data_IF_011531092749
#
_entry.id   IF_011531092749
#
_cell.length_a   1.000
_cell.length_b   1.000
_cell.length_c   1.000
_cell.angle_alpha   90.00
_cell.angle_beta   90.00
_cell.angle_gamma   90.00
#
_symmetry.space_group_name_H-M   'P 1'
#
loop_
_entity.id
_entity.type
_entity.pdbx_description
1 polymer ?
#
# COMPACT_ATOMS: atom_id res chain seq x y z
N UNK A 1 7.45 -17.31 25.72
CA UNK A 1 7.32 -16.09 25.68
C UNK A 1 7.47 -15.19 24.84
N UNK A 2 6.48 -14.59 23.82
CA UNK A 2 7.24 -13.74 22.60
C UNK A 2 7.75 -12.22 23.57
N UNK A 3 8.78 -11.97 22.97
CA UNK A 3 9.25 -10.90 22.94
C UNK A 3 9.14 -9.80 22.77
N UNK A 4 9.47 -8.45 23.13
CA UNK A 4 9.08 -7.27 22.97
C UNK A 4 9.63 -6.77 21.60
N UNK A 5 10.77 -7.23 20.88
CA UNK A 5 11.17 -7.35 19.75
C UNK A 5 10.31 -8.04 18.81
N UNK A 6 9.61 -9.08 18.92
CA UNK A 6 8.39 -9.91 17.95
C UNK A 6 7.58 -9.33 17.41
N UNK A 7 7.24 -8.17 18.13
CA UNK A 7 6.46 -7.16 18.23
C UNK A 7 6.58 -6.24 17.82
N UNK A 8 7.46 -5.50 17.69
CA UNK A 8 8.49 -4.56 17.30
C UNK A 8 9.14 -4.24 15.91
N UNK A 9 9.00 -3.25 14.59
CA UNK A 9 9.99 -3.01 13.65
C UNK A 9 10.51 -1.88 13.97
N UNK A 10 12.19 -1.42 14.13
CA UNK A 10 12.75 -0.58 14.37
C UNK A 10 12.92 -0.02 12.82
N UNK A 11 12.27 1.59 12.35
CA UNK A 11 11.43 1.71 11.50
C UNK A 11 13.01 3.12 11.28
N UNK A 12 13.32 3.56 12.08
CA UNK A 12 14.71 4.88 12.20
C UNK A 12 15.27 4.36 13.49
N UNK A 13 16.78 4.63 13.17
CA UNK A 13 17.50 5.01 14.42
C UNK A 13 19.23 5.79 14.31
N UNK A 14 19.11 6.92 15.17
CA UNK A 14 20.34 7.49 15.21
C UNK A 14 20.70 7.37 16.20
N UNK A 15 21.55 6.37 16.60
CA UNK A 15 22.38 6.25 18.19
C UNK A 15 23.53 6.44 17.91
N UNK A 16 24.30 7.86 17.54
CA UNK A 16 25.68 7.81 17.30
C UNK A 16 26.06 8.53 18.81
N UNK A 17 27.32 7.73 19.17
CA UNK A 17 28.14 8.32 20.62
C UNK A 17 28.27 9.69 20.37
N UNK A 18 28.74 10.55 19.31
CA UNK A 18 28.98 11.35 19.24
C UNK A 18 27.50 12.73 19.01
N UNK A 19 26.49 12.35 18.73
CA UNK A 19 25.48 13.07 18.93
C UNK A 19 24.66 13.32 20.17
N UNK A 20 24.22 14.27 20.17
CA UNK A 20 23.77 15.55 21.84
C UNK A 20 22.27 14.55 21.66
N UNK A 21 21.49 14.02 20.71
CA UNK A 21 20.14 13.96 20.62
C UNK A 21 20.21 12.64 19.81
N UNK A 22 19.52 11.70 20.38
CA UNK A 22 19.02 10.35 19.34
C UNK A 22 17.31 10.51 19.04
N UNK A 23 16.73 10.01 17.84
CA UNK A 23 15.56 9.63 17.58
C UNK A 23 16.00 8.31 16.88
N UNK A 24 14.78 7.25 18.06
CA UNK A 24 14.45 6.29 17.52
C UNK A 24 12.65 6.22 17.30
N UNK A 25 12.07 5.98 15.82
CA UNK A 25 11.20 5.11 15.73
C UNK A 25 10.49 4.02 15.21
N UNK A 26 9.65 3.57 15.89
CA UNK A 26 9.39 2.15 16.45
C UNK A 26 7.69 1.89 15.70
N UNK A 27 7.60 0.95 14.29
CA UNK A 27 6.17 0.45 14.79
C UNK A 27 6.20 -0.93 15.30
N UNK A 28 4.82 -0.90 15.73
CA UNK A 28 3.99 -1.79 16.63
C UNK A 28 3.14 -2.90 15.68
N UNK A 29 3.48 -3.94 15.74
CA UNK A 29 2.82 -4.68 14.55
C UNK A 29 1.41 -5.24 15.37
N UNK A 30 1.77 -5.28 16.73
CA UNK A 30 0.64 -5.10 17.66
C UNK A 30 0.28 -4.60 19.10
N UNK A 31 -0.66 -5.07 20.03
CA UNK A 31 -1.03 -4.19 21.17
C UNK A 31 0.21 -4.73 21.68
N UNK A 32 0.86 -3.74 22.63
CA UNK A 32 1.92 -4.63 23.67
C UNK A 32 1.53 -3.89 24.92
N UNK A 33 2.18 -4.69 26.12
CA UNK A 33 1.97 -4.63 27.30
C UNK A 33 2.15 -3.39 28.36
N UNK A 34 1.61 -2.75 28.85
CA UNK A 34 1.60 -1.45 29.30
C UNK A 34 3.24 -1.75 30.59
N UNK A 35 3.41 -2.42 31.02
CA UNK A 35 4.21 -3.01 31.82
C UNK A 35 5.45 -2.92 31.33
N UNK A 36 5.78 -3.97 30.33
CA UNK A 36 6.43 -4.17 29.19
C UNK A 36 7.04 -2.54 28.72
N UNK A 37 6.23 -2.02 28.17
CA UNK A 37 6.54 -0.73 27.33
C UNK A 37 7.07 0.48 28.64
N UNK A 38 6.56 0.56 29.58
CA UNK A 38 7.10 1.54 31.23
C UNK A 38 8.48 0.72 31.07
N UNK A 39 8.52 -0.29 31.58
CA UNK A 39 10.34 -1.00 31.91
C UNK A 39 11.27 -0.59 30.81
N UNK A 40 10.49 -0.75 29.46
CA UNK A 40 11.50 0.00 28.17
C UNK A 40 12.04 1.27 28.55
N UNK A 41 10.92 2.00 28.27
CA UNK A 41 10.47 3.52 28.36
C UNK A 41 12.26 3.86 29.39
N UNK A 42 11.39 3.28 30.89
CA UNK A 42 12.35 3.35 31.86
C UNK A 42 14.06 3.25 31.62
N UNK A 43 13.77 2.54 31.00
CA UNK A 43 15.73 2.02 30.60
C UNK A 43 16.28 3.16 29.78
N UNK A 44 15.03 3.04 28.59
CA UNK A 44 15.61 4.32 27.58
C UNK A 44 15.88 5.79 28.48
N UNK A 45 15.27 5.92 29.23
CA UNK A 45 15.48 7.47 29.53
C UNK A 45 16.90 7.58 30.20
N UNK A 46 17.40 6.04 30.84
CA UNK A 46 18.67 6.26 31.41
C UNK A 46 19.96 6.00 30.77
N UNK A 47 19.79 5.71 29.40
CA UNK A 47 20.42 5.48 28.24
C UNK A 47 20.41 6.39 27.26
N UNK A 48 19.88 7.25 26.95
CA UNK A 48 19.40 8.02 25.62
C UNK A 48 20.06 9.31 26.14
N UNK A 49 20.87 9.91 24.97
CA UNK A 49 21.57 11.75 25.47
C UNK A 49 19.82 12.10 25.74
N UNK A 50 20.23 13.31 27.09
CA UNK A 50 19.17 14.11 27.17
C UNK A 50 18.55 15.18 25.97
N UNK A 51 17.09 15.09 25.37
CA UNK A 51 16.42 15.73 24.69
C UNK A 51 16.19 14.63 23.58
N UNK A 52 16.69 13.54 24.11
CA UNK A 52 16.46 11.98 22.91
C UNK A 52 14.74 11.66 22.68
N UNK A 53 14.31 11.27 21.97
CA UNK A 53 13.43 11.12 21.69
C UNK A 53 12.86 9.80 21.24
N UNK A 54 11.51 9.22 21.20
CA UNK A 54 11.27 8.08 20.89
C UNK A 54 9.94 8.35 20.12
N UNK A 55 9.50 7.45 18.68
CA UNK A 55 8.54 7.89 18.50
C UNK A 55 7.71 6.51 17.62
N UNK A 56 6.56 6.22 18.17
CA UNK A 56 5.84 4.94 18.13
C UNK A 56 4.76 5.38 16.65
N UNK A 57 4.59 4.00 16.08
CA UNK A 57 4.11 4.10 14.96
C UNK A 57 2.86 2.99 15.27
N UNK A 58 1.52 2.70 15.26
CA UNK A 58 0.85 1.50 15.31
C UNK A 58 -0.63 2.03 14.73
N UNK A 59 -1.48 0.38 14.38
CA UNK A 59 -2.31 0.78 13.61
C UNK A 59 -3.76 0.06 14.62
N UNK A 60 -3.15 0.00 16.09
CA UNK A 60 -4.02 -0.34 17.59
C UNK A 60 -3.87 1.36 18.01
N UNK A 61 -5.14 1.83 18.12
CA UNK A 61 -5.81 2.73 18.92
C UNK A 61 -5.46 2.82 20.69
N UNK A 62 -4.68 1.67 20.82
CA UNK A 62 -4.62 0.72 22.49
C UNK A 62 -3.36 1.82 22.57
N UNK A 63 -2.53 2.39 21.46
CA UNK A 63 -1.26 2.31 21.51
C UNK A 63 -0.96 3.93 21.73
N UNK A 64 -2.16 4.71 22.01
CA UNK A 64 -1.95 5.92 22.38
C UNK A 64 -2.05 6.26 23.99
N UNK A 65 -2.71 5.32 24.37
CA UNK A 65 -1.94 5.38 26.08
C UNK A 65 -0.66 4.90 26.54
N UNK A 66 0.10 4.61 25.44
CA UNK A 66 1.81 4.82 25.81
C UNK A 66 2.71 5.51 25.41
N UNK A 67 2.18 6.69 24.75
CA UNK A 67 2.69 7.60 24.49
C UNK A 67 2.77 8.68 25.78
N UNK A 68 3.95 9.70 26.00
CA UNK A 68 3.82 10.80 26.56
C UNK A 68 3.64 12.05 26.40
N UNK A 69 2.96 12.19 24.90
CA UNK A 69 1.88 13.28 24.51
C UNK A 69 0.63 12.79 23.98
N UNK A 70 -0.12 13.69 23.35
CA UNK A 70 -1.56 13.18 23.01
C UNK A 70 -1.08 12.70 21.22
N UNK A 71 -1.44 11.61 21.25
CA UNK A 71 -1.34 10.73 19.92
C UNK A 71 -1.76 11.65 18.48
N UNK A 72 -0.56 11.53 17.62
CA UNK A 72 -1.18 12.13 16.30
C UNK A 72 -1.88 10.59 15.59
N UNK A 73 -3.30 11.18 15.10
CA UNK A 73 -4.18 10.24 14.18
C UNK A 73 -4.12 10.63 13.06
N UNK A 74 -3.28 9.45 12.03
CA UNK A 74 -3.44 9.56 10.68
C UNK A 74 -4.87 9.32 10.00
N UNK A 75 -5.52 10.34 10.09
CA UNK A 75 -6.92 10.30 8.84
C UNK A 75 -6.74 9.89 7.70
N UNK A 76 -7.68 9.15 6.97
CA UNK A 76 -7.97 9.57 4.94
C UNK A 76 -7.80 11.47 4.56
N UNK A 77 -7.07 11.26 3.80
CA UNK A 77 -6.82 12.86 3.00
C UNK A 77 -8.63 13.07 2.79
N UNK A 78 -8.90 15.03 2.96
CA UNK A 78 -10.42 15.01 2.49
C UNK A 78 -10.51 14.57 0.92
N UNK A 79 -11.60 15.01 0.75
CA UNK A 79 -11.70 14.09 -1.00
C UNK A 79 -11.24 15.24 -2.00
N UNK A 80 -11.31 16.67 -1.51
CA UNK A 80 -10.70 17.71 -2.57
C UNK A 80 -8.98 17.45 -2.07
N UNK A 81 -8.22 17.28 -0.98
CA UNK A 81 -6.95 17.10 -0.43
C UNK A 81 -6.38 15.85 -1.67
N UNK A 82 -7.39 14.87 -1.24
CA UNK A 82 -6.98 13.39 -2.22
C UNK A 82 -7.02 14.09 -3.39
N UNK A 83 -7.77 14.42 -3.95
CA UNK A 83 -8.41 14.75 -5.56
C UNK A 83 -7.23 15.29 -6.05
N UNK A 84 -6.58 16.72 -5.38
CA UNK A 84 -5.89 17.75 -5.21
C UNK A 84 -3.91 16.84 -5.81
N UNK A 85 -3.99 15.94 -4.61
CA UNK A 85 -2.59 14.93 -5.00
C UNK A 85 -3.00 14.09 -6.24
N UNK A 86 -4.13 13.06 -6.18
CA UNK A 86 -4.03 12.57 -7.14
C UNK A 86 -4.14 13.23 -8.62
N UNK A 87 -4.80 14.53 -9.05
CA UNK A 87 -4.50 15.32 -9.50
C UNK A 87 -2.87 15.21 -10.32
N UNK A 88 -2.04 15.71 -9.62
CA UNK A 88 -0.84 16.36 -9.64
C UNK A 88 -0.49 14.71 -10.14
N UNK A 89 -0.50 13.52 -9.50
CA UNK A 89 -0.01 12.34 -9.64
C UNK A 89 -0.15 11.94 -10.91
N UNK A 90 -1.19 12.45 -11.51
CA UNK A 90 -1.88 11.54 -12.97
C UNK A 90 -1.66 12.29 -13.99
N UNK A 91 -1.61 13.49 -13.63
CA UNK A 91 -1.63 14.36 -15.05
C UNK A 91 0.31 15.24 -14.82
N UNK A 92 0.91 14.74 -13.84
CA UNK A 92 2.08 15.35 -13.69
C UNK A 92 2.48 16.67 -14.23
N UNK A 93 3.43 16.73 -15.51
CA UNK A 93 3.19 18.47 -15.77
C UNK A 93 2.58 18.77 -17.13
N UNK A 94 1.44 18.01 -17.42
CA UNK A 94 0.33 18.26 -18.25
C UNK A 94 -0.73 19.04 -17.88
N UNK A 95 -1.21 20.17 -18.43
CA UNK A 95 -2.38 20.78 -17.88
C UNK A 95 -3.77 20.13 -18.05
N UNK A 96 -4.41 20.13 -17.03
CA UNK A 96 -5.63 19.27 -16.37
C UNK A 96 -6.56 19.94 -17.14
N UNK A 97 -6.33 21.72 -17.11
CA UNK A 97 -7.44 22.43 -18.14
C UNK A 97 -7.32 22.20 -19.28
N UNK A 98 -6.77 21.99 -20.30
CA UNK A 98 -6.42 21.18 -21.66
C UNK A 98 -7.35 19.98 -22.04
N UNK A 99 -7.51 18.83 -20.83
CA UNK A 99 -8.20 17.89 -20.94
C UNK A 99 -9.35 17.89 -20.00
N UNK A 100 -10.44 18.41 -20.56
CA UNK A 100 -11.14 18.85 -18.96
C UNK A 100 -12.07 16.71 -19.03
N UNK A 101 -12.04 16.30 -19.91
CA UNK A 101 -12.84 15.19 -20.52
C UNK A 101 -11.85 14.45 -19.58
N UNK A 102 -10.31 13.85 -19.70
CA UNK A 102 -9.89 13.08 -18.78
C UNK A 102 -9.74 13.76 -17.12
N UNK A 103 -9.94 15.13 -16.99
CA UNK A 103 -9.95 15.71 -15.85
C UNK A 103 -11.25 14.84 -15.09
N UNK A 104 -12.31 15.21 -15.76
CA UNK A 104 -13.75 14.78 -15.22
C UNK A 104 -13.32 12.36 -14.58
N UNK A 105 -12.92 12.02 -15.86
CA UNK A 105 -12.92 10.62 -15.13
C UNK A 105 -11.20 10.39 -14.29
N UNK A 106 -10.43 11.37 -14.24
CA UNK A 106 -9.57 11.25 -12.85
C UNK A 106 -10.50 11.53 -11.58
N UNK A 107 -11.34 12.17 -11.72
CA UNK A 107 -12.07 13.06 -10.05
C UNK A 107 -12.98 11.82 -10.18
N UNK A 108 -13.42 11.07 -11.19
CA UNK A 108 -14.58 9.41 -10.68
C UNK A 108 -13.97 8.69 -10.17
N UNK A 109 -12.16 8.30 -10.64
CA UNK A 109 -10.91 7.17 -10.10
C UNK A 109 -10.77 7.79 -8.64
N UNK A 110 -10.72 8.95 -8.49
CA UNK A 110 -10.26 9.16 -6.97
C UNK A 110 -11.69 8.85 -6.31
N UNK A 111 -12.57 9.16 -6.41
CA UNK A 111 -13.08 8.68 -5.62
C UNK A 111 -13.87 7.04 -5.19
N UNK A 112 -13.17 6.19 -6.40
CA UNK A 112 -13.08 5.31 -5.87
C UNK A 112 -12.19 4.59 -5.87
N UNK A 113 -11.11 5.06 -5.27
CA UNK A 113 -10.08 4.68 -4.71
C UNK A 113 -9.92 4.85 -3.06
N UNK A 114 -10.68 5.76 -2.38
CA UNK A 114 -11.10 5.68 -1.03
C UNK A 114 -9.92 6.61 -0.42
N UNK A 115 -9.52 7.50 -1.30
CA UNK A 115 -8.13 7.76 -0.29
C UNK A 115 -6.80 7.21 -0.30
N UNK A 116 -7.04 5.97 -1.07
CA UNK A 116 -5.47 5.18 -0.49
C UNK A 116 -4.79 5.52 -1.61
N UNK A 117 -3.57 5.77 -0.72
CA UNK A 117 -2.00 6.43 -1.89
C UNK A 117 -1.61 5.53 -2.62
N UNK A 118 -1.37 4.12 -2.54
CA UNK A 118 -1.21 3.11 -2.93
C UNK A 118 -1.90 2.63 -4.30
N UNK A 119 -3.31 2.60 -4.14
CA UNK A 119 -4.01 2.81 -5.74
C UNK A 119 -3.62 3.75 -6.12
N UNK A 120 -3.62 5.18 -6.08
CA UNK A 120 -3.30 6.43 -6.59
C UNK A 120 -1.97 6.31 -7.40
N UNK A 121 -0.97 5.96 -6.24
CA UNK A 121 0.17 5.74 -7.40
C UNK A 121 0.04 4.84 -8.63
N UNK A 122 -0.19 3.65 -8.00
CA UNK A 122 -0.76 2.29 -9.39
C UNK A 122 -1.85 2.88 -10.34
N UNK A 123 -2.31 3.60 -10.11
CA UNK A 123 -3.60 4.24 -11.44
C UNK A 123 -3.13 5.35 -11.61
N UNK A 124 -1.89 6.19 -11.54
CA UNK A 124 -1.22 6.84 -12.39
C UNK A 124 -0.52 6.72 -13.15
N UNK A 125 0.34 5.76 -12.51
CA UNK A 125 1.45 5.18 -13.51
C UNK A 125 0.98 4.82 -14.68
N UNK A 126 -0.10 3.56 -14.23
CA UNK A 126 -0.98 3.07 -15.36
C UNK A 126 -1.76 3.84 -16.19
N UNK A 127 -2.57 5.07 -16.02
CA UNK A 127 -3.19 5.85 -16.94
C UNK A 127 -2.48 7.16 -17.59
N UNK A 128 -0.80 6.94 -17.34
CA UNK A 128 -0.08 8.13 -17.60
C UNK A 128 1.01 7.72 -19.16
N UNK A 129 0.50 5.92 -19.57
CA UNK A 129 0.87 5.26 -20.31
C UNK A 129 0.09 5.84 -21.71
N UNK A 130 -1.34 6.31 -21.23
CA UNK A 130 -2.32 6.15 -22.03
C UNK A 130 -2.87 7.36 -22.12
N UNK A 131 -3.38 8.63 -22.55
CA UNK A 131 -3.99 9.73 -22.73
C UNK A 131 -5.22 9.76 -23.21
N UNK A 132 -5.77 8.22 -23.39
CA UNK A 132 -7.10 8.25 -24.63
C UNK A 132 -8.45 8.06 -22.83
N UNK A 133 -9.22 9.19 -23.66
CA UNK A 133 -10.12 8.79 -22.40
C UNK A 133 -11.05 7.78 -22.63
N UNK A 134 -11.05 6.81 -23.76
CA UNK A 134 -11.70 5.43 -23.68
C UNK A 134 -10.55 4.26 -23.12
N UNK A 135 -9.37 4.50 -22.88
CA UNK A 135 -8.55 4.03 -21.90
C UNK A 135 -8.78 4.00 -20.17
N UNK A 136 -8.89 5.24 -19.96
CA UNK A 136 -9.53 5.74 -19.02
C UNK A 136 -10.70 5.49 -18.23
N UNK A 137 -12.01 5.74 -19.52
CA UNK A 137 -13.48 5.14 -19.06
C UNK A 137 -12.99 3.56 -18.23
N UNK A 138 -12.38 2.60 -19.53
CA UNK A 138 -11.74 0.94 -19.11
C UNK A 138 -11.59 0.97 -17.31
N UNK A 139 -10.15 1.67 -17.19
CA UNK A 139 -10.01 1.79 -15.94
C UNK A 139 -10.26 2.03 -14.78
N UNK A 140 -11.39 3.40 -14.88
CA UNK A 140 -12.78 3.54 -14.10
C UNK A 140 -13.90 2.06 -13.97
N UNK A 141 -14.40 1.74 -14.99
CA UNK A 141 -14.83 0.47 -14.89
C UNK A 141 -14.70 -0.42 -14.06
N UNK A 142 -12.80 -0.88 -14.55
CA UNK A 142 -12.66 -1.93 -13.65
C UNK A 142 -12.32 -1.65 -12.13
N UNK A 143 -11.67 -0.41 -11.86
CA UNK A 143 -12.19 -0.12 -10.73
C UNK A 143 -13.28 -0.42 -9.78
N UNK A 144 -14.62 0.14 -10.39
CA UNK A 144 -16.08 -0.16 -9.78
C UNK A 144 -16.39 -1.88 -9.78
N UNK A 145 -15.41 -2.26 -10.76
CA UNK A 145 -15.77 -4.23 -10.93
C UNK A 145 -14.54 -4.86 -9.40
N UNK A 146 -14.00 -4.19 -9.47
CA UNK A 146 -12.99 -4.29 -8.77
C UNK A 146 -13.97 -4.37 -6.88
N UNK A 147 -14.14 -3.13 -6.91
CA UNK A 147 -14.60 -3.13 -5.56
C UNK A 147 -16.42 -3.20 -5.16
N UNK A 148 -16.65 -3.76 -6.31
CA UNK A 148 -18.17 -4.08 -5.62
C UNK A 148 -17.75 -5.93 -5.95
N UNK A 149 -16.61 -6.83 -6.48
CA UNK A 149 -16.31 -8.46 -6.57
C UNK A 149 -15.69 -8.06 -4.66
N UNK A 150 -15.46 -7.17 -4.83
CA UNK A 150 -14.42 -7.26 -3.19
C UNK A 150 -15.51 -6.95 -1.98
N UNK A 151 -16.46 -6.10 -2.65
CA UNK A 151 -17.40 -6.08 -1.62
C UNK A 151 -18.28 -7.31 -0.77
N UNK A 152 -18.51 -7.76 -2.47
CA UNK A 152 -19.43 -9.32 -2.60
C UNK A 152 -18.66 -10.25 -1.28
N UNK A 153 -17.55 -10.64 -1.03
CA UNK A 153 -16.79 -11.26 -1.10
C UNK A 153 -16.22 -11.28 0.66
N UNK A 154 -16.04 -9.81 0.98
CA UNK A 154 -15.52 -9.24 2.03
C UNK A 154 -16.87 -8.74 2.86
N UNK A 155 -18.02 -8.22 2.33
CA UNK A 155 -18.75 -7.31 3.11
C UNK A 155 -18.82 -6.17 2.97
N UNK A 156 -17.71 -5.17 3.16
CA UNK A 156 -17.22 -4.09 3.25
C UNK A 156 -15.83 -4.11 2.27
N UNK A 157 -16.15 -2.63 2.37
CA UNK A 157 -15.00 -1.98 1.30
C UNK A 157 -14.42 -0.61 1.79
N UNK A 158 -13.16 -0.49 1.89
CA UNK A 158 -12.34 -1.40 1.94
C UNK A 158 -12.19 -2.60 3.03
N UNK A 159 -11.79 -2.68 2.57
CA UNK A 159 -11.19 -4.25 3.72
C UNK A 159 -10.43 -3.85 4.97
N UNK A 160 -10.03 -4.66 5.73
CA UNK A 160 -8.61 -4.72 6.64
C UNK A 160 -7.81 -4.65 5.85
N UNK A 161 -6.31 -4.19 5.18
CA UNK A 161 -5.22 -4.21 4.96
C UNK A 161 -4.97 -5.88 4.51
N UNK A 162 -4.96 -6.98 5.54
CA UNK A 162 -4.37 -7.81 5.38
C UNK A 162 -5.02 -9.30 4.61
N UNK A 163 -6.79 -8.74 4.59
CA UNK A 163 -7.52 -9.53 3.72
C UNK A 163 -7.15 -9.79 2.27
N UNK A 164 -7.48 -11.35 2.10
CA UNK A 164 -7.03 -11.41 0.51
C UNK A 164 -8.27 -10.59 -0.47
N UNK A 165 -7.82 -9.68 -1.43
CA UNK A 165 -8.52 -9.05 -2.15
C UNK A 165 -8.31 -9.91 -3.70
N UNK A 166 -9.58 -9.94 -4.47
CA UNK A 166 -9.64 -10.26 -6.00
C UNK A 166 -9.16 -9.03 -6.95
N UNK A 167 -8.17 -9.24 -7.40
CA UNK A 167 -7.81 -8.08 -8.80
C UNK A 167 -7.93 -8.73 -9.96
N UNK A 168 -8.66 -8.11 -10.78
CA UNK A 168 -8.62 -8.59 -12.50
C UNK A 168 -7.52 -8.33 -13.19
N UNK A 169 -7.03 -8.52 -14.35
CA UNK A 169 -6.35 -8.17 -15.56
C UNK A 169 -7.46 -6.85 -16.49
N UNK A 170 -7.26 -5.69 -16.79
CA UNK A 170 -7.89 -5.06 -17.87
C UNK A 170 -7.40 -5.75 -18.96
N UNK A 171 -6.28 -6.59 -19.10
CA UNK A 171 -6.02 -7.26 -20.37
C UNK A 171 -7.29 -8.53 -20.91
N UNK A 172 -7.95 -8.18 -21.72
CA UNK A 172 -8.47 -9.41 -22.20
C UNK A 172 -7.98 -9.93 -23.12
N UNK A 173 -7.54 -11.79 -23.06
CA UNK A 173 -7.22 -12.31 -24.16
C UNK A 173 -8.30 -12.39 -25.32
N UNK A 174 -7.53 -12.17 -26.69
CA UNK A 174 -8.11 -12.26 -27.92
C UNK A 174 -8.86 -13.73 -27.81
N UNK A 175 -10.21 -13.60 -28.52
CA UNK A 175 -11.72 -14.34 -28.30
C UNK A 175 -12.36 -14.87 -26.82
N UNK A 176 -12.76 -13.78 -26.35
CA UNK A 176 -13.78 -13.83 -25.59
C UNK A 176 -13.61 -14.66 -24.15
N UNK A 177 -12.39 -14.70 -23.85
CA UNK A 177 -12.24 -15.48 -22.69
C UNK A 177 -12.36 -14.54 -21.73
N UNK A 178 -12.74 -15.44 -19.90
CA UNK A 178 -12.77 -14.39 -18.97
C UNK A 178 -11.78 -13.86 -18.85
N UNK A 179 -12.11 -12.32 -17.96
CA UNK A 179 -11.06 -11.96 -17.01
C UNK A 179 -10.10 -12.49 -16.65
N UNK A 180 -8.85 -12.37 -16.79
CA UNK A 180 -7.65 -13.02 -15.99
C UNK A 180 -7.65 -12.49 -14.62
N UNK A 181 -7.88 -13.20 -13.50
CA UNK A 181 -8.48 -12.93 -11.95
C UNK A 181 -7.06 -13.14 -11.34
N UNK A 182 -6.77 -12.43 -10.30
CA UNK A 182 -5.63 -12.98 -9.72
C UNK A 182 -6.07 -12.54 -7.73
N UNK A 183 -5.69 -13.42 -7.16
CA UNK A 183 -5.67 -12.98 -5.34
C UNK A 183 -4.71 -12.64 -4.67
N UNK A 184 -4.88 -11.37 -4.51
CA UNK A 184 -3.97 -10.41 -3.90
C UNK A 184 -3.67 -10.98 -2.48
N UNK A 185 -2.61 -11.37 -2.12
CA UNK A 185 -2.47 -12.00 -0.60
C UNK A 185 -1.98 -10.43 0.19
N UNK A 186 -1.26 -10.81 1.47
CA UNK A 186 -1.31 -9.52 2.37
C UNK A 186 0.36 -8.90 2.01
N UNK A 187 -0.01 -7.66 1.78
CA UNK A 187 1.30 -7.03 1.33
C UNK A 187 2.38 -6.76 2.85
N UNK A 188 3.81 -6.58 1.88
CA UNK A 188 4.70 -6.65 2.81
C UNK A 188 5.43 -5.66 2.35
N UNK A 189 6.11 -4.64 3.59
CA UNK A 189 6.57 -3.35 3.07
C UNK A 189 8.02 -3.91 3.22
N UNK A 190 9.25 -3.65 3.12
CA UNK A 190 11.07 -4.06 2.95
C UNK A 190 11.57 -2.61 2.82
N UNK A 191 12.69 -2.58 3.20
CA UNK A 191 13.69 -1.30 3.13
C UNK A 191 14.13 -1.53 1.82
N UNK A 192 14.52 -0.44 1.78
CA UNK A 192 15.20 -0.28 0.63
C UNK A 192 16.42 -1.03 -0.01
N UNK A 193 17.81 -1.00 -0.50
CA UNK A 193 18.26 -2.35 -1.39
C UNK A 193 19.12 -2.89 -0.69
N UNK A 194 18.95 -3.05 0.67
CA UNK A 194 20.14 -3.45 1.52
C UNK A 194 19.17 -5.27 2.17
N UNK A 195 17.62 -5.32 1.67
CA UNK A 195 17.20 -6.28 1.40
C UNK A 195 17.79 -7.60 0.71
N UNK A 196 18.05 -9.09 1.23
CA UNK A 196 19.41 -9.36 0.22
C UNK A 196 18.37 -10.25 -0.71
N UNK A 197 17.22 -10.04 -1.22
CA UNK A 197 16.41 -10.30 -2.34
C UNK A 197 15.82 -9.35 -3.29
N UNK A 198 16.19 -9.84 -4.48
CA UNK A 198 16.04 -8.99 -5.90
C UNK A 198 14.79 -8.85 -5.81
N UNK A 199 14.18 -7.38 -6.18
CA UNK A 199 12.84 -6.65 -6.06
C UNK A 199 12.03 -8.13 -7.05
N UNK A 200 10.78 -7.95 -6.63
CA UNK A 200 10.05 -8.54 -7.79
C UNK A 200 10.35 -8.10 -9.46
N UNK A 201 9.92 -9.37 -10.09
CA UNK A 201 10.61 -8.62 -11.72
C UNK A 201 8.97 -8.01 -12.11
N UNK A 202 7.85 -8.46 -11.61
CA UNK A 202 6.87 -8.01 -12.39
C UNK A 202 5.96 -6.63 -11.10
N UNK A 203 5.72 -6.00 -11.99
CA UNK A 203 5.29 -5.09 -11.11
C UNK A 203 3.69 -5.19 -11.26
N UNK A 204 3.20 -3.98 -10.17
CA UNK A 204 1.31 -3.79 -10.49
C UNK A 204 0.70 -3.59 -11.92
N UNK A 205 1.63 -2.80 -12.23
CA UNK A 205 1.05 -2.12 -13.81
C UNK A 205 1.23 -3.09 -14.59
N UNK A 206 2.24 -4.12 -14.77
CA UNK A 206 2.29 -5.18 -15.60
C UNK A 206 1.10 -6.78 -15.51
N UNK A 207 1.15 -6.61 -14.39
CA UNK A 207 -0.33 -7.16 -14.13
C UNK A 207 -1.67 -6.88 -14.36
N UNK A 208 -2.28 -5.64 -14.20
CA UNK A 208 -3.00 -4.78 -15.14
C UNK A 208 -2.95 -4.73 -16.22
N UNK A 209 -1.80 -4.45 -16.99
CA UNK A 209 -2.38 -4.27 -18.35
C UNK A 209 -1.73 -5.53 -19.08
N UNK A 210 -1.23 -6.65 -18.36
CA UNK A 210 -1.05 -8.01 -19.46
C UNK A 210 0.18 -7.92 -19.98
N UNK A 211 1.55 -7.39 -19.42
CA UNK A 211 2.51 -6.89 -20.29
C UNK A 211 3.38 -7.92 -19.41
N UNK A 212 3.01 -9.12 -18.90
CA UNK A 212 3.83 -9.90 -17.99
C UNK A 212 4.85 -10.53 -19.19
N UNK A 213 5.66 -11.18 -18.98
CA UNK A 213 6.50 -12.11 -20.36
C UNK A 213 6.26 -13.82 -20.45
N UNK A 214 6.01 -14.14 -18.77
CA UNK A 214 5.97 -15.22 -18.37
C UNK A 214 5.20 -15.53 -16.54
N UNK A 215 3.95 -16.03 -16.58
CA UNK A 215 3.39 -15.90 -15.43
C UNK A 215 4.04 -17.22 -14.47
N UNK A 216 4.56 -16.89 -13.72
CA UNK A 216 4.94 -17.82 -12.68
C UNK A 216 4.26 -19.10 -12.50
N UNK A 217 3.99 -20.25 -12.14
CA UNK A 217 3.49 -21.08 -11.75
C UNK A 217 3.15 -21.11 -10.18
N UNK A 218 1.80 -20.88 -9.71
CA UNK A 218 1.13 -20.49 -7.88
C UNK A 218 2.08 -19.31 -7.72
N UNK A 219 1.87 -19.17 -6.43
CA UNK A 219 2.38 -17.97 -5.67
C UNK A 219 3.00 -17.15 -5.98
N UNK A 220 3.13 -16.12 -6.23
CA UNK A 220 4.97 -14.77 -6.34
C UNK A 220 4.42 -13.70 -5.97
N UNK A 221 5.42 -13.30 -5.95
CA UNK A 221 5.18 -11.29 -5.56
C UNK A 221 5.33 -10.43 -6.62
N UNK A 222 4.38 -9.68 -6.39
CA UNK A 222 4.81 -8.49 -7.69
C UNK A 222 4.95 -7.00 -6.81
N UNK A 223 5.40 -6.33 -7.47
CA UNK A 223 5.93 -4.96 -6.88
C UNK A 223 4.63 -4.19 -7.02
N UNK A 224 4.41 -3.91 -6.01
CA UNK A 224 3.16 -2.76 -5.66
C UNK A 224 3.53 -1.02 -5.70
N UNK A 225 4.66 -0.79 -5.60
CA UNK A 225 5.26 0.53 -5.88
C UNK A 225 6.56 0.74 -4.85
N UNK A 226 6.81 1.76 -4.96
CA UNK A 226 7.93 2.08 -4.11
C UNK A 226 8.40 3.12 -4.22
N UNK A 227 8.79 3.83 -2.87
CA UNK A 227 8.68 4.60 -2.10
C UNK A 227 9.88 5.60 -3.22
N UNK A 228 9.42 6.91 -3.11
CA UNK A 228 10.58 8.07 -3.43
C UNK A 228 10.98 8.63 -2.72
N UNK A 229 10.96 8.58 -1.26
CA UNK A 229 11.12 8.82 -0.19
C UNK A 229 12.11 8.35 0.47
N UNK A 230 13.09 8.65 0.75
CA UNK A 230 14.30 8.19 1.81
C UNK A 230 13.38 6.93 2.86
N UNK A 231 14.10 6.21 3.62
CA UNK A 231 14.78 5.13 3.04
C UNK A 231 14.02 4.12 1.60
N UNK A 232 13.27 4.96 0.66
CA UNK A 232 12.98 4.19 -0.49
C UNK A 232 12.24 2.50 -0.31
N UNK A 233 11.43 2.43 0.88
CA UNK A 233 10.80 1.15 1.26
C UNK A 233 10.25 0.95 -0.47
N UNK A 234 9.90 -0.55 -0.87
CA UNK A 234 9.67 -1.12 -1.97
C UNK A 234 8.21 -1.93 -0.77
N UNK A 235 7.35 -1.74 -1.37
CA UNK A 235 5.96 -2.18 -1.43
C UNK A 235 5.45 -3.65 -2.29
N UNK A 236 5.63 -5.26 -1.76
CA UNK A 236 5.43 -6.30 -2.29
C UNK A 236 3.92 -6.62 -2.03
N UNK A 237 3.68 -7.44 -3.04
CA UNK A 237 2.08 -8.42 -2.58
C UNK A 237 2.40 -9.76 -3.06
N UNK A 238 1.78 -10.61 -2.19
CA UNK A 238 2.28 -11.61 -2.55
C UNK A 238 0.81 -12.43 -3.52
N UNK A 239 1.24 -12.69 -4.56
CA UNK A 239 -0.39 -12.81 -5.85
C UNK A 239 -0.67 -14.50 -6.04
N UNK A 240 -1.56 -14.93 -6.56
CA UNK A 240 -1.42 -16.26 -7.10
C UNK A 240 -3.18 -16.21 -8.04
N UNK A 241 -2.05 -16.64 -8.77
CA UNK A 241 -3.19 -17.14 -10.35
C UNK A 241 -4.59 -17.69 -9.76
N UNK A 242 -5.94 -17.03 -10.18
CA UNK A 242 -7.43 -17.96 -9.69
C UNK A 242 -7.75 -18.76 -11.17
N UNK A 243 -7.39 -19.29 -10.85
CA UNK A 243 -8.43 -20.70 -12.53
C UNK A 243 -9.75 -20.75 -11.58
N UNK A 244 -10.38 -20.34 -13.08
CA UNK A 244 -11.86 -21.03 -12.69
C UNK A 244 -11.77 -22.79 -12.54
N UNK A 245 -12.58 -23.26 -11.46
CA UNK A 245 -12.80 -24.34 -11.78
C UNK A 245 -13.94 -24.38 -12.18
N UNK A 246 -14.17 -24.57 -13.38
CA UNK A 246 -16.11 -24.93 -14.08
C UNK A 246 -16.09 -26.47 -13.97
N UNK A 247 -16.64 -26.17 -12.15
CA UNK A 247 -17.25 -27.03 -11.85
C UNK A 247 -18.66 -27.28 -12.27
N UNK A 248 -18.33 -27.80 -13.48
CA UNK A 248 -19.55 -28.36 -14.09
C UNK A 248 -19.60 -30.24 -13.95
N UNK A 249 -19.55 -30.31 -13.23
CA UNK A 249 -19.74 -32.06 -12.94
C UNK A 249 -21.14 -32.58 -12.26
N UNK A 250 -21.94 -32.78 -13.40
CA UNK A 250 -22.84 -33.98 -13.31
C UNK A 250 -23.33 -33.13 -11.94
#
# INVERSE_FOLDING_TARGET
MTTFRDHCVIKHQNISLDEEKSLVVIELLGDVDKGVWKRLLHSSERCMPHGSKIIITSRSEKVASLGTTEAVRLNYLSKEAYWYFFRMLVFGSTDPEEHPKLTSIAMEIAVEMCGSFLYAYVAAALLRENLSARFWYRVLRHLREYKQKNILLLGEYPAEEDQPRYILSLAKRRHGSEDTKFLLQSSHCHNGPASHGGLPKITMVDLLSGTWSAMPRGKFEVLSWRSVIPPYYSYTTACEFVRHSSSTTA
#
